data_IF_181013989065
#
_entry.id   IF_181013989065
#
_cell.length_a   1.000
_cell.length_b   1.000
_cell.length_c   1.000
_cell.angle_alpha   90.00
_cell.angle_beta   90.00
_cell.angle_gamma   90.00
#
_symmetry.space_group_name_H-M   'P 1'
#
loop_
_entity.id
_entity.type
_entity.pdbx_description
1 polymer ?
#
# COMPACT_ATOMS: atom_id res chain seq x y z
N UNK A 1 29.36 5.44 15.04
CA UNK A 1 29.24 4.92 13.58
C UNK A 1 27.70 4.46 14.03
N UNK A 2 26.43 5.07 13.51
CA UNK A 2 25.21 4.74 12.66
C UNK A 2 24.98 5.15 11.41
N UNK A 3 25.54 4.37 10.35
CA UNK A 3 25.64 4.78 8.97
C UNK A 3 24.20 3.86 8.96
N UNK A 4 23.12 4.04 8.39
CA UNK A 4 22.25 3.58 7.71
C UNK A 4 20.91 3.03 8.49
N UNK A 5 20.73 2.94 9.62
CA UNK A 5 19.76 2.38 10.09
C UNK A 5 18.15 2.87 9.98
N UNK A 6 18.23 4.13 9.39
CA UNK A 6 16.80 4.51 8.85
C UNK A 6 16.73 4.36 7.36
N UNK A 7 17.51 4.32 6.32
CA UNK A 7 17.61 3.92 5.63
C UNK A 7 17.44 2.11 4.93
N UNK A 8 18.11 1.06 5.83
CA UNK A 8 17.79 0.14 5.94
C UNK A 8 16.38 -0.21 6.55
N UNK A 9 15.61 0.28 7.38
CA UNK A 9 14.43 0.20 7.95
C UNK A 9 13.29 0.09 7.07
N UNK A 10 13.46 1.19 6.71
CA UNK A 10 12.43 1.27 5.27
C UNK A 10 12.81 0.42 3.66
N UNK A 11 13.91 0.43 3.98
CA UNK A 11 14.03 -0.72 2.45
C UNK A 11 13.64 -1.93 2.77
N UNK A 12 13.72 -2.82 4.24
CA UNK A 12 13.07 -3.76 4.45
C UNK A 12 11.52 -3.99 4.61
N UNK A 13 10.89 -2.85 5.22
CA UNK A 13 9.68 -2.45 5.03
C UNK A 13 9.27 -2.65 3.59
N UNK A 14 9.50 -2.03 2.19
CA UNK A 14 9.13 -2.05 1.17
C UNK A 14 9.98 -3.87 0.36
N UNK A 15 10.78 -3.92 0.93
CA UNK A 15 11.29 -5.47 0.36
C UNK A 15 10.05 -6.55 1.21
N UNK A 16 9.73 -6.03 2.50
CA UNK A 16 8.58 -6.90 2.98
C UNK A 16 7.80 -7.22 2.19
N UNK A 17 7.01 -5.78 1.83
CA UNK A 17 5.82 -5.84 1.45
C UNK A 17 6.28 -6.47 0.09
N UNK A 18 6.97 -5.99 -0.55
CA UNK A 18 7.20 -6.83 -2.04
C UNK A 18 7.37 -8.27 -2.09
N UNK A 19 7.54 -9.05 -0.67
CA UNK A 19 7.54 -10.42 -0.61
C UNK A 19 5.91 -11.25 -0.39
N UNK A 20 5.07 -10.39 0.18
CA UNK A 20 3.93 -11.11 0.58
C UNK A 20 3.25 -10.77 -0.34
N UNK A 21 3.28 -9.58 -1.49
CA UNK A 21 2.44 -9.26 -2.81
C UNK A 21 3.44 -10.33 -3.78
N UNK A 22 4.53 -10.98 -3.50
CA UNK A 22 4.92 -12.03 -4.50
C UNK A 22 4.22 -13.49 -4.26
N UNK A 23 3.53 -13.26 -2.75
CA UNK A 23 2.58 -14.72 -2.68
C UNK A 23 1.23 -14.33 -3.03
N UNK A 24 0.88 -13.51 -3.75
CA UNK A 24 -0.83 -12.84 -4.34
C UNK A 24 -0.99 -12.67 -5.79
N UNK A 25 0.26 -11.75 -5.98
CA UNK A 25 0.02 -11.18 -7.49
C UNK A 25 0.62 -12.23 -8.47
N UNK A 26 -0.17 -12.37 -9.76
CA UNK A 26 0.26 -13.11 -11.27
C UNK A 26 1.34 -12.72 -11.51
N UNK A 27 2.13 -12.95 -12.42
CA UNK A 27 3.34 -12.35 -12.22
C UNK A 27 3.48 -11.06 -13.28
N UNK A 28 4.18 -10.01 -12.81
CA UNK A 28 4.08 -8.80 -13.56
C UNK A 28 5.04 -7.81 -12.94
N UNK A 29 4.90 -6.71 -12.61
CA UNK A 29 5.11 -5.63 -11.77
C UNK A 29 4.57 -5.29 -10.69
N UNK A 30 5.11 -5.48 -9.24
CA UNK A 30 4.76 -4.86 -8.22
C UNK A 30 4.19 -3.60 -7.77
N UNK A 31 5.68 -2.83 -8.31
CA UNK A 31 5.74 -1.41 -7.87
C UNK A 31 6.98 -0.73 -8.64
N UNK A 32 6.97 0.74 -9.14
CA UNK A 32 8.49 0.87 -9.57
C UNK A 32 8.84 2.21 -9.01
N UNK A 33 10.06 2.44 -8.34
CA UNK A 33 10.67 3.46 -8.20
C UNK A 33 10.84 4.57 -9.44
N UNK A 34 10.40 5.69 -9.35
CA UNK A 34 11.47 6.89 -10.26
C UNK A 34 12.01 7.62 -9.87
N UNK A 35 13.43 8.22 -10.25
CA UNK A 35 14.11 9.46 -9.70
C UNK A 35 13.80 10.95 -10.82
N UNK A 36 14.74 11.93 -10.41
CA UNK A 36 14.43 13.16 -10.86
C UNK A 36 14.84 12.75 -12.41
N UNK A 37 15.73 12.23 -12.66
CA UNK A 37 16.27 12.08 -14.34
C UNK A 37 15.10 10.70 -14.88
N UNK A 38 14.13 10.46 -14.64
CA UNK A 38 14.04 9.04 -15.11
C UNK A 38 14.07 7.66 -15.02
N UNK A 39 15.24 7.40 -14.16
CA UNK A 39 15.90 6.30 -13.60
C UNK A 39 14.90 5.39 -13.14
N UNK A 40 14.73 3.86 -13.33
CA UNK A 40 13.56 3.70 -12.80
C UNK A 40 14.20 2.26 -12.02
N UNK A 41 13.64 1.77 -11.14
CA UNK A 41 13.64 0.50 -10.71
C UNK A 41 12.29 -0.16 -10.01
N UNK A 42 12.67 -1.52 -10.44
CA UNK A 42 11.39 -2.29 -10.63
C UNK A 42 11.00 -3.65 -9.62
N UNK A 43 10.20 -3.62 -9.34
CA UNK A 43 9.94 -4.96 -8.24
C UNK A 43 9.07 -5.69 -8.78
N UNK A 44 9.27 -7.14 -9.18
CA UNK A 44 8.91 -7.74 -10.00
C UNK A 44 8.05 -9.06 -9.27
N UNK A 45 6.96 -9.69 -9.62
CA UNK A 45 6.03 -11.38 -8.98
C UNK A 45 6.49 -11.83 -10.35
N UNK A 46 6.83 -13.10 -10.08
CA UNK A 46 7.01 -14.37 -11.05
C UNK A 46 5.54 -14.73 -11.21
N UNK A 47 4.19 -14.76 -10.24
CA UNK A 47 2.97 -15.33 -10.35
C UNK A 47 2.65 -16.34 -9.95
N UNK A 48 4.23 -17.17 -9.12
CA UNK A 48 4.07 -18.79 -8.54
C UNK A 48 2.96 -19.15 -7.80
N UNK A 49 2.61 -17.90 -7.19
CA UNK A 49 1.85 -18.28 -5.91
C UNK A 49 0.65 -17.01 -6.49
N UNK A 50 -0.15 -17.35 -6.81
CA UNK A 50 -1.22 -16.27 -6.88
C UNK A 50 -2.16 -16.34 -6.40
N UNK A 51 -2.58 -15.57 -5.93
CA UNK A 51 -4.14 -15.62 -4.76
C UNK A 51 -5.45 -15.65 -5.66
N UNK A 52 -6.09 -16.62 -5.74
CA UNK A 52 -7.74 -16.72 -6.46
C UNK A 52 -8.88 -16.79 -5.26
N UNK A 53 -8.38 -16.36 -4.25
CA UNK A 53 -9.59 -16.12 -3.49
C UNK A 53 -10.06 -14.77 -3.17
N UNK A 54 -11.19 -14.54 -3.19
CA UNK A 54 -12.41 -13.06 -3.05
C UNK A 54 -10.87 -12.43 -1.81
N UNK A 55 -10.85 -11.31 -2.21
CA UNK A 55 -10.36 -10.46 -1.18
C UNK A 55 -10.69 -8.63 -1.20
N UNK A 56 -10.98 -8.56 -0.07
CA UNK A 56 -11.18 -7.34 0.65
C UNK A 56 -9.58 -6.32 1.34
N UNK A 57 -9.48 -5.36 1.25
CA UNK A 57 -8.59 -4.63 1.48
C UNK A 57 -9.04 -3.28 2.07
N UNK A 58 -8.99 -3.24 3.59
CA UNK A 58 -9.51 -1.89 4.46
C UNK A 58 -8.27 -0.89 4.31
N UNK A 59 -8.58 0.18 3.91
CA UNK A 59 -8.06 1.13 3.75
C UNK A 59 -8.71 2.29 4.11
N UNK A 60 -7.33 3.69 5.17
CA UNK A 60 -8.02 5.33 5.34
C UNK A 60 -6.92 6.20 5.07
N UNK A 61 -7.20 7.12 5.47
CA UNK A 61 -6.30 8.22 5.41
C UNK A 61 -4.93 8.30 5.91
N UNK A 62 -4.92 7.00 7.06
CA UNK A 62 -3.83 6.59 7.92
C UNK A 62 -2.91 5.78 6.86
N UNK A 63 -3.65 5.05 5.73
CA UNK A 63 -3.03 4.28 4.96
C UNK A 63 -2.02 5.03 4.26
N UNK A 64 -0.73 4.24 4.49
CA UNK A 64 0.73 5.62 3.70
C UNK A 64 1.67 4.32 3.58
N UNK A 65 2.60 4.76 2.47
CA UNK A 65 3.66 4.32 2.13
C UNK A 65 3.60 2.37 1.56
N UNK A 66 4.45 1.57 2.49
CA UNK A 66 3.88 0.24 1.82
C UNK A 66 2.56 -0.18 1.54
N UNK A 67 1.49 0.34 2.43
CA UNK A 67 0.33 0.45 2.67
C UNK A 67 -0.29 0.55 1.20
N UNK A 68 -0.04 1.53 0.54
CA UNK A 68 -0.44 2.19 -0.46
C UNK A 68 0.35 1.65 -1.43
N UNK A 69 1.46 0.95 -1.59
CA UNK A 69 1.71 -0.04 -2.53
C UNK A 69 1.43 -1.19 -2.62
N UNK A 70 0.57 -2.03 -1.39
CA UNK A 70 0.27 -3.17 -1.41
C UNK A 70 -1.38 -2.76 -1.94
N UNK A 71 -1.88 -1.91 -1.42
CA UNK A 71 -3.42 -1.79 -1.59
C UNK A 71 -3.34 -1.13 -3.66
N UNK A 72 -2.51 -0.23 -3.93
CA UNK A 72 -1.88 0.25 -5.15
C UNK A 72 -2.17 -0.98 -6.35
N UNK A 73 -0.91 -1.87 -5.64
CA UNK A 73 -0.81 -3.46 -6.47
C UNK A 73 -2.36 -3.95 -6.55
N UNK A 74 -2.85 -4.36 -5.33
CA UNK A 74 -3.81 -5.04 -5.10
C UNK A 74 -5.14 -4.57 -6.11
N UNK A 75 -5.34 -3.55 -6.24
CA UNK A 75 -6.29 -2.70 -7.18
C UNK A 75 -5.94 -2.49 -8.71
N UNK A 76 -4.94 -2.60 -8.86
CA UNK A 76 -4.22 -2.58 -9.86
C UNK A 76 -3.99 -3.80 -10.93
N UNK A 77 -4.19 -4.88 -10.53
CA UNK A 77 -4.14 -5.84 -10.90
C UNK A 77 -5.85 -6.48 -11.27
N UNK A 78 -6.64 -6.04 -10.03
CA UNK A 78 -7.69 -6.56 -9.76
C UNK A 78 -8.13 -7.27 -9.22
N UNK A 79 -7.53 -8.11 -8.23
CA UNK A 79 -7.16 -8.91 -7.61
C UNK A 79 -8.06 -9.04 -6.19
N UNK A 80 -8.56 -8.02 -5.80
CA UNK A 80 -9.24 -7.50 -4.73
C UNK A 80 -9.88 -6.29 -4.87
N UNK A 81 -11.07 -6.16 -4.03
CA UNK A 81 -11.72 -4.78 -3.71
C UNK A 81 -11.47 -3.97 -2.26
N UNK A 82 -10.92 -2.82 -2.65
CA UNK A 82 -10.57 -1.54 -2.07
C UNK A 82 -11.66 -0.95 -1.19
N UNK A 83 -11.48 -1.40 -0.09
CA UNK A 83 -13.02 -0.99 1.23
C UNK A 83 -12.72 0.77 2.02
N UNK A 84 -13.06 1.55 2.14
CA UNK A 84 -12.75 2.36 3.35
C UNK A 84 -12.94 3.95 2.40
N UNK A 85 -11.62 4.42 2.84
CA UNK A 85 -11.27 5.83 2.48
C UNK A 85 -10.37 6.04 1.45
N UNK A 86 -9.84 7.23 1.23
CA UNK A 86 -8.55 7.53 0.21
C UNK A 86 -7.32 7.48 1.43
N UNK A 87 -6.57 6.94 0.75
CA UNK A 87 -4.68 6.80 1.56
C UNK A 87 -4.14 7.78 1.52
N UNK A 88 -3.43 8.18 2.60
CA UNK A 88 -2.48 9.11 2.82
C UNK A 88 -1.87 9.88 1.66
N UNK A 89 -1.33 9.04 0.77
CA UNK A 89 -0.72 9.80 -0.36
C UNK A 89 0.71 9.75 0.21
N UNK A 90 1.64 9.30 0.47
CA UNK A 90 3.25 8.81 0.77
C UNK A 90 4.41 8.18 -0.33
N UNK A 91 4.29 8.44 -1.33
CA UNK A 91 4.63 7.80 -2.47
C UNK A 91 5.61 8.45 -2.80
N UNK A 92 7.15 8.43 -1.94
CA UNK A 92 8.41 9.14 -1.88
C UNK A 92 9.20 8.18 -1.53
N UNK A 93 10.19 8.22 -1.92
CA UNK A 93 11.73 7.63 -1.32
C UNK A 93 12.46 8.66 -1.13
N UNK A 94 13.06 8.79 0.51
CA UNK A 94 13.83 9.51 0.87
C UNK A 94 15.14 8.92 1.42
N UNK A 95 16.26 9.64 1.04
CA UNK A 95 17.66 9.37 1.85
C UNK A 95 18.11 9.98 2.93
N UNK A 96 18.88 9.42 4.31
CA UNK A 96 19.34 10.12 5.28
C UNK A 96 20.81 10.37 4.76
N UNK A 97 21.08 11.39 4.65
CA UNK A 97 22.71 11.66 4.42
C UNK A 97 23.21 12.65 5.74
N UNK A 98 24.51 11.08 6.30
CA UNK A 98 24.99 12.10 7.52
C UNK A 98 26.34 13.07 7.15
N UNK A 99 26.45 14.07 7.22
CA UNK A 99 27.46 15.19 7.33
C UNK A 99 28.74 14.70 8.69
N UNK A 100 29.88 15.08 8.20
CA UNK A 100 31.11 14.99 8.53
C UNK A 100 30.83 15.96 10.13
N UNK A 101 29.80 17.06 10.58
CA UNK A 101 29.92 17.75 11.85
C UNK A 101 28.64 16.79 12.43
N UNK A 102 28.42 15.65 12.37
CA UNK A 102 27.72 14.97 12.69
C UNK A 102 26.11 14.86 12.63
N UNK A 103 25.68 16.01 11.73
CA UNK A 103 24.28 16.52 11.23
C UNK A 103 23.95 15.60 10.35
N UNK A 104 22.68 15.86 9.68
CA UNK A 104 22.17 14.74 8.71
C UNK A 104 21.38 15.80 7.62
N UNK A 105 21.22 15.33 6.66
CA UNK A 105 19.86 15.87 5.14
C UNK A 105 19.11 14.96 4.87
N UNK A 106 17.39 14.80 5.36
CA UNK A 106 16.89 13.70 4.59
C UNK A 106 16.30 14.80 3.13
N UNK A 107 16.45 13.51 1.95
CA UNK A 107 16.53 13.99 0.90
C UNK A 107 15.61 13.18 -0.10
N UNK A 108 14.33 13.64 -0.90
CA UNK A 108 13.60 12.86 -1.37
C UNK A 108 14.12 12.67 -2.63
N UNK A 109 14.55 11.58 -3.02
CA UNK A 109 15.41 10.93 -4.21
C UNK A 109 14.78 9.79 -5.40
N UNK A 110 13.30 9.69 -5.18
CA UNK A 110 12.49 8.87 -6.02
C UNK A 110 11.32 9.05 -5.22
N UNK A 111 10.19 8.82 -6.47
CA UNK A 111 8.92 8.41 -6.18
C UNK A 111 8.20 6.93 -6.02
N UNK A 112 7.00 6.66 -6.00
CA UNK A 112 6.74 5.07 -6.26
C UNK A 112 5.24 5.27 -7.00
N UNK A 113 5.25 4.85 -7.81
CA UNK A 113 4.66 4.43 -8.57
C UNK A 113 3.98 3.00 -8.78
N UNK A 114 2.45 3.34 -9.09
CA UNK A 114 1.86 1.41 -8.80
C UNK A 114 1.96 0.79 -10.30
N UNK A 115 1.40 -0.45 -10.26
CA UNK A 115 1.95 -1.32 -11.72
C UNK A 115 1.30 -0.51 -12.64
N UNK A 116 0.37 0.34 -12.81
CA UNK A 116 -0.24 0.84 -13.69
C UNK A 116 0.30 2.37 -14.48
N UNK A 117 1.35 2.51 -13.50
CA UNK A 117 2.07 4.09 -13.39
C UNK A 117 1.09 4.96 -12.54
N UNK A 118 0.33 4.91 -11.72
CA UNK A 118 -0.28 5.92 -10.93
C UNK A 118 0.91 6.22 -9.60
N UNK A 119 0.93 7.63 -9.60
CA UNK A 119 1.84 8.93 -9.05
C UNK A 119 1.45 8.53 -7.79
N UNK A 120 1.22 8.08 -6.63
CA UNK A 120 0.65 7.40 -5.27
C UNK A 120 1.03 9.19 -4.86
N UNK A 121 2.27 9.99 -4.70
CA UNK A 121 2.77 11.11 -4.03
C UNK A 121 1.49 12.11 -4.43
N UNK A 122 1.23 12.28 -2.65
CA UNK A 122 -0.08 13.62 -2.83
C UNK A 122 -1.44 13.47 -2.98
N UNK A 123 -1.52 12.14 -3.64
CA UNK A 123 -2.71 11.47 -4.17
C UNK A 123 -3.05 10.32 -3.53
N UNK A 124 -2.60 9.89 -2.96
CA UNK A 124 -3.43 8.48 -2.56
C UNK A 124 -3.75 7.49 -3.38
N UNK A 125 -4.39 6.16 -3.01
CA UNK A 125 -5.20 5.33 -3.80
C UNK A 125 -6.75 5.83 -3.14
N UNK A 126 -7.72 5.56 -3.74
CA UNK A 126 -8.52 5.99 -3.88
C UNK A 126 -9.53 4.32 -3.70
N UNK A 127 -10.33 4.16 -2.51
CA UNK A 127 -10.75 2.74 -2.60
C UNK A 127 -11.92 2.43 -4.02
N UNK A 128 -11.82 1.21 -3.69
CA UNK A 128 -12.97 1.32 -5.01
C UNK A 128 -14.34 1.09 -4.35
N UNK A 129 -14.29 0.84 -3.20
CA UNK A 129 -15.90 1.37 -2.63
C UNK A 129 -15.73 2.11 -1.30
N UNK A 130 -15.40 3.38 -1.47
CA UNK A 130 -15.87 4.21 -0.62
C UNK A 130 -16.76 4.20 0.73
N UNK A 131 -16.05 3.80 1.95
CA UNK A 131 -16.94 3.61 3.13
C UNK A 131 -16.14 4.25 4.46
N UNK A 132 -17.12 5.76 4.89
CA UNK A 132 -16.59 6.81 5.78
C UNK A 132 -17.03 6.13 6.83
N UNK A 133 -15.63 6.05 7.87
CA UNK A 133 -15.90 5.38 9.31
C UNK A 133 -17.06 6.30 10.08
N UNK A 134 -17.93 5.41 10.86
CA UNK A 134 -19.02 6.43 11.23
C UNK A 134 -18.58 7.18 12.48
N UNK A 135 -19.12 8.41 12.38
CA UNK A 135 -18.70 9.67 13.49
C UNK A 135 -18.98 8.84 14.70
N UNK A 136 -19.64 8.23 15.38
CA UNK A 136 -19.51 7.07 16.97
C UNK A 136 -18.45 6.81 17.03
N UNK A 137 -17.55 5.87 16.17
CA UNK A 137 -16.30 5.41 16.35
C UNK A 137 -15.63 5.91 16.31
N UNK A 138 -15.23 7.43 15.60
CA UNK A 138 -14.01 8.03 15.20
C UNK A 138 -13.12 8.64 17.03
N UNK A 139 -13.73 8.50 18.11
CA UNK A 139 -13.58 8.80 19.13
C UNK A 139 -13.28 7.56 20.11
N UNK A 140 -13.69 6.24 19.78
CA UNK A 140 -13.80 5.34 20.19
C UNK A 140 -12.57 4.02 20.57
N UNK A 141 -12.04 4.05 21.20
CA UNK A 141 -10.43 3.18 21.92
C UNK A 141 -10.44 1.81 21.40
N UNK A 142 -11.33 0.68 21.49
CA UNK A 142 -11.77 -0.22 20.84
C UNK A 142 -13.20 -0.43 20.09
N UNK A 143 -13.49 -1.07 18.92
CA UNK A 143 -14.22 -1.10 18.07
C UNK A 143 -14.71 -2.33 17.88
N UNK A 144 -15.80 -2.94 18.19
CA UNK A 144 -16.18 -4.44 17.90
C UNK A 144 -16.45 -5.02 16.51
N UNK A 145 -16.28 -6.06 16.07
CA UNK A 145 -16.46 -5.90 14.60
C UNK A 145 -17.90 -6.09 14.41
N UNK A 146 -18.90 -6.34 14.65
CA UNK A 146 -20.28 -6.34 14.57
C UNK A 146 -20.27 -4.64 14.13
N UNK A 147 -19.84 -3.44 15.23
CA UNK A 147 -19.51 -1.97 15.16
C UNK A 147 -19.11 -1.53 13.82
N UNK A 148 -17.93 -2.14 13.59
CA UNK A 148 -16.92 -1.52 12.43
C UNK A 148 -17.62 -1.66 11.21
N UNK A 149 -18.18 -0.48 10.71
CA UNK A 149 -19.45 -0.26 9.40
C UNK A 149 -18.45 -0.47 8.28
N UNK A 150 -17.09 -0.51 8.39
CA UNK A 150 -15.77 -0.65 7.10
C UNK A 150 -15.95 -2.21 7.07
N UNK A 151 -15.50 -2.59 8.34
CA UNK A 151 -15.28 -4.15 8.17
C UNK A 151 -16.82 -4.50 7.72
N UNK A 152 -17.97 -4.54 8.30
CA UNK A 152 -19.00 -5.06 7.62
C UNK A 152 -19.21 -4.89 6.37
N UNK A 153 -18.80 -3.82 5.84
CA UNK A 153 -18.97 -3.83 4.15
C UNK A 153 -18.26 -4.15 3.56
N UNK A 154 -16.89 -4.62 4.13
CA UNK A 154 -15.99 -5.19 3.31
C UNK A 154 -16.63 -7.04 3.43
N UNK A 155 -16.75 -7.66 4.38
CA UNK A 155 -17.66 -8.80 4.81
C UNK A 155 -18.83 -9.05 3.99
N UNK A 156 -19.90 -8.18 3.48
CA UNK A 156 -20.43 -8.14 2.41
C UNK A 156 -20.06 -8.58 1.51
N UNK A 157 -19.24 -7.52 0.44
CA UNK A 157 -19.02 -7.52 -0.82
C UNK A 157 -18.02 -8.87 -1.10
N UNK A 158 -17.27 -9.55 0.25
CA UNK A 158 -16.67 -10.92 0.11
C UNK A 158 -17.68 -12.14 0.42
N UNK A 159 -18.93 -11.82 0.83
CA UNK A 159 -20.09 -12.91 0.76
C UNK A 159 -20.38 -12.81 -0.25
N UNK A 160 -21.10 -11.68 -1.27
CA UNK A 160 -21.42 -11.45 -2.73
C UNK A 160 -20.18 -12.18 -3.79
N UNK A 161 -19.19 -11.89 -3.67
CA UNK A 161 -17.97 -12.39 -4.59
C UNK A 161 -18.61 -14.37 -4.29
N UNK A 162 -18.68 -14.34 -3.09
CA UNK A 162 -18.40 -15.83 -3.11
C UNK A 162 -19.74 -16.53 -3.83
N UNK A 163 -21.07 -16.11 -3.64
CA UNK A 163 -22.48 -16.56 -3.79
C UNK A 163 -22.17 -16.62 -5.55
N UNK A 164 -21.84 -15.42 -6.14
CA UNK A 164 -21.35 -15.30 -7.41
C UNK A 164 -20.72 -16.26 -7.96
N UNK A 165 -19.48 -17.15 -7.21
CA UNK A 165 -18.53 -18.14 -7.53
C UNK A 165 -19.02 -19.07 -7.70
N UNK A 166 -20.15 -20.14 -7.03
CA UNK A 166 -20.69 -20.90 -7.13
C UNK A 166 -21.86 -21.24 -7.64
#
# INVERSE_FOLDING_TARGET
MSRGLGDVYKRQVLDTCCEMLKQMLPKGLIVYTEDKYGQRTEYTCDGNNEFKKPLAVLVNGYSASAAEIFSGAIKDYGIGTLVGTKTYGKGIVQRIVGMEDGTAVKLTVSKYFTPNGTDIHKKGIEPDVTVELDESLKNKVTVTEEEDNQLQKAISILQEEKNDAE
#
